data_IF_716119850647
#
_entry.id   IF_716119850647
#
_cell.length_a   1.000
_cell.length_b   1.000
_cell.length_c   1.000
_cell.angle_alpha   90.00
_cell.angle_beta   90.00
_cell.angle_gamma   90.00
#
_symmetry.space_group_name_H-M   'P 1'
#
loop_
_entity.id
_entity.type
_entity.pdbx_description
1 polymer ?
#
# COMPACT_ATOMS: atom_id res chain seq x y z
N UNK A 1 56.06 14.29 -1.44
CA UNK A 1 54.97 14.08 -1.36
C UNK A 1 54.56 13.78 -2.90
N UNK A 2 53.94 12.43 -3.22
CA UNK A 2 53.17 12.16 -4.47
C UNK A 2 52.39 12.09 -4.73
N UNK A 3 51.71 13.12 -5.94
CA UNK A 3 50.83 12.89 -5.99
C UNK A 3 50.80 12.41 -7.45
N UNK A 4 50.12 11.54 -7.69
CA UNK A 4 50.09 10.10 -8.58
C UNK A 4 49.02 11.13 -9.34
N UNK A 5 49.21 11.02 -10.54
CA UNK A 5 48.13 11.37 -11.71
C UNK A 5 46.64 10.25 -11.82
N UNK A 6 45.62 10.89 -11.94
CA UNK A 6 44.38 10.30 -12.91
C UNK A 6 45.08 10.23 -14.00
N UNK A 7 45.28 9.43 -14.76
CA UNK A 7 46.13 9.27 -16.06
C UNK A 7 45.03 8.12 -16.60
N UNK A 8 43.89 8.02 -17.39
CA UNK A 8 43.43 7.11 -17.96
C UNK A 8 41.71 6.93 -17.94
N UNK A 9 41.11 8.34 -17.28
CA UNK A 9 39.93 8.61 -17.45
C UNK A 9 40.15 9.76 -17.14
N UNK A 10 39.68 10.97 -18.45
CA UNK A 10 40.23 12.49 -17.98
C UNK A 10 38.96 13.24 -17.38
N UNK A 11 38.74 13.91 -16.81
CA UNK A 11 37.97 14.39 -15.29
C UNK A 11 36.39 14.33 -16.47
N UNK A 12 36.54 14.88 -17.45
CA UNK A 12 35.28 14.72 -18.50
C UNK A 12 34.91 13.51 -18.54
N UNK A 13 35.38 12.35 -19.02
CA UNK A 13 35.03 11.50 -19.17
C UNK A 13 34.58 10.29 -17.74
N UNK A 14 34.98 10.40 -16.48
CA UNK A 14 34.33 9.97 -15.42
C UNK A 14 32.93 11.25 -14.83
N UNK A 15 32.84 12.37 -15.31
CA UNK A 15 31.61 13.50 -15.16
C UNK A 15 30.92 12.66 -15.91
N UNK A 16 30.82 12.70 -17.20
CA UNK A 16 30.13 11.71 -18.35
C UNK A 16 29.42 10.39 -18.17
N UNK A 17 30.12 9.55 -17.48
CA UNK A 17 29.60 8.47 -16.60
C UNK A 17 28.96 8.56 -15.50
N UNK A 18 29.25 9.45 -14.55
CA UNK A 18 28.42 9.80 -13.36
C UNK A 18 27.37 10.14 -13.66
N UNK A 19 27.23 11.34 -14.77
CA UNK A 19 25.87 11.70 -15.12
C UNK A 19 24.76 10.36 -15.81
N UNK A 20 25.79 10.29 -16.37
CA UNK A 20 24.81 8.80 -17.32
C UNK A 20 24.65 7.63 -16.64
N UNK A 21 24.98 7.40 -15.22
CA UNK A 21 24.73 6.69 -14.00
C UNK A 21 23.61 6.83 -13.54
N UNK A 22 23.66 8.23 -12.79
CA UNK A 22 22.84 8.77 -12.25
C UNK A 22 21.36 9.59 -12.47
N UNK A 23 21.15 9.14 -13.98
CA UNK A 23 20.04 9.91 -14.31
C UNK A 23 19.23 8.49 -14.78
N UNK A 24 19.46 7.75 -14.50
CA UNK A 24 18.72 6.19 -14.41
C UNK A 24 17.76 5.75 -13.69
N UNK A 25 16.62 5.56 -13.93
CA UNK A 25 15.30 5.78 -13.48
C UNK A 25 15.00 4.57 -11.98
N UNK A 26 15.52 3.58 -12.76
CA UNK A 26 15.68 2.38 -11.75
C UNK A 26 16.72 1.62 -11.52
N UNK A 27 16.87 0.28 -11.25
CA UNK A 27 17.79 -0.36 -10.95
C UNK A 27 18.03 -1.67 -12.41
N UNK A 28 17.11 -1.89 -12.76
CA UNK A 28 17.23 -2.10 -14.28
C UNK A 28 17.94 -1.23 -15.38
N UNK A 29 17.44 -0.49 -15.42
CA UNK A 29 18.03 0.01 -16.51
C UNK A 29 19.56 1.27 -15.94
N UNK A 30 19.88 1.13 -14.90
CA UNK A 30 21.21 1.36 -14.31
C UNK A 30 21.92 0.18 -14.29
N UNK A 31 21.18 -0.89 -14.05
CA UNK A 31 22.27 -2.23 -15.02
C UNK A 31 22.85 -2.28 -16.38
N UNK A 32 21.97 -1.88 -16.73
CA UNK A 32 22.08 -2.00 -18.34
C UNK A 32 22.83 -0.72 -19.03
N UNK A 33 22.85 0.32 -18.40
CA UNK A 33 23.91 1.62 -18.77
C UNK A 33 25.40 1.03 -18.26
N UNK A 34 25.53 0.77 -17.23
CA UNK A 34 26.65 0.00 -16.28
C UNK A 34 27.06 -1.07 -17.56
N UNK A 35 26.69 -2.02 -17.77
CA UNK A 35 26.77 -3.14 -18.40
C UNK A 35 27.52 -2.29 -20.19
N UNK A 36 26.62 -1.82 -20.52
CA UNK A 36 27.06 -0.57 -21.87
C UNK A 36 28.58 -0.18 -21.57
N UNK A 37 28.58 0.53 -20.50
CA UNK A 37 29.74 1.63 -19.91
C UNK A 37 31.14 0.28 -19.99
N UNK A 38 30.85 -0.70 -18.86
CA UNK A 38 32.27 -1.41 -18.73
C UNK A 38 32.23 -2.35 -20.49
N UNK A 39 31.50 -2.61 -21.38
CA UNK A 39 31.71 -3.18 -22.21
C UNK A 39 32.20 -2.38 -23.48
N UNK A 40 31.95 -1.09 -23.76
CA UNK A 40 32.79 0.04 -24.41
C UNK A 40 34.03 0.41 -24.00
N UNK A 41 34.49 -0.16 -22.74
CA UNK A 41 35.14 0.77 -21.86
C UNK A 41 36.83 -0.79 -22.36
N UNK A 42 35.93 -1.79 -22.47
CA UNK A 42 37.13 -3.23 -22.58
C UNK A 42 37.27 -3.86 -21.49
N UNK A 43 36.59 -3.42 -20.32
CA UNK A 43 36.76 -3.67 -18.60
C UNK A 43 35.86 -5.12 -18.67
N UNK A 44 34.88 -5.31 -19.27
CA UNK A 44 34.11 -6.08 -18.79
C UNK A 44 32.92 -6.75 -20.02
N UNK A 45 32.64 -7.90 -20.23
CA UNK A 45 31.38 -8.14 -20.89
C UNK A 45 29.67 -7.77 -20.55
N UNK A 46 29.56 -7.99 -19.32
CA UNK A 46 28.92 -7.95 -18.61
C UNK A 46 28.88 -7.56 -17.25
N UNK A 47 27.74 -6.73 -16.76
CA UNK A 47 27.85 -5.99 -15.50
C UNK A 47 26.25 -6.84 -14.82
N UNK A 48 26.30 -7.08 -13.12
CA UNK A 48 24.98 -6.88 -12.48
C UNK A 48 25.02 -6.39 -11.29
N UNK A 49 23.56 -6.08 -10.66
CA UNK A 49 23.62 -5.32 -9.91
C UNK A 49 23.06 -6.47 -8.55
N UNK A 50 23.76 -6.88 -7.58
CA UNK A 50 23.45 -7.75 -6.55
C UNK A 50 22.51 -7.05 -5.38
N UNK A 51 21.51 -6.95 -5.11
CA UNK A 51 21.35 -6.44 -3.70
C UNK A 51 20.63 -7.36 -2.31
N UNK A 52 21.17 -6.91 -1.23
CA UNK A 52 20.90 -8.30 0.07
C UNK A 52 19.88 -7.32 0.80
N UNK A 53 18.94 -8.28 0.83
CA UNK A 53 17.87 -7.78 1.98
C UNK A 53 17.46 -8.19 3.18
N UNK A 54 18.19 -7.75 3.81
CA UNK A 54 18.62 -7.83 4.88
C UNK A 54 17.55 -8.53 6.08
N UNK A 55 16.03 -8.13 6.13
CA UNK A 55 14.99 -8.14 6.62
C UNK A 55 14.27 -9.60 5.88
N UNK A 56 14.22 -10.14 4.45
CA UNK A 56 14.35 -10.97 4.20
C UNK A 56 14.90 -12.41 4.09
N UNK A 57 16.37 -11.86 4.11
CA UNK A 57 17.96 -13.01 4.10
C UNK A 57 17.73 -13.17 2.60
N UNK A 58 17.23 -12.19 1.83
CA UNK A 58 17.01 -12.69 0.37
C UNK A 58 18.25 -11.65 -0.38
N UNK A 59 18.48 -12.53 -1.55
CA UNK A 59 18.95 -11.61 -2.99
C UNK A 59 18.55 -11.12 -4.12
N UNK A 60 18.48 -10.12 -4.76
CA UNK A 60 17.59 -9.91 -5.73
C UNK A 60 19.25 -9.30 -6.98
N UNK A 61 18.70 -10.15 -7.74
CA UNK A 61 19.47 -9.83 -8.84
C UNK A 61 19.16 -9.62 -10.39
N UNK A 62 19.89 -7.69 -10.83
CA UNK A 62 19.62 -7.21 -12.01
C UNK A 62 20.52 -7.43 -13.20
N UNK A 63 20.32 -7.79 -13.98
CA UNK A 63 21.46 -8.07 -15.19
C UNK A 63 20.82 -7.58 -16.47
N UNK A 64 21.65 -7.50 -17.39
CA UNK A 64 20.96 -7.55 -19.02
C UNK A 64 21.32 -8.83 -19.56
N UNK A 65 20.86 -9.18 -20.63
CA UNK A 65 20.94 -10.39 -21.58
C UNK A 65 20.53 -9.59 -22.96
N UNK A 66 21.35 -10.61 -24.06
CA UNK A 66 21.80 -10.58 -25.23
C UNK A 66 20.60 -9.95 -26.15
N UNK A 67 19.25 -9.58 -25.71
CA UNK A 67 18.48 -8.50 -26.19
C UNK A 67 18.15 -7.49 -25.33
N UNK A 68 18.89 -6.73 -24.32
CA UNK A 68 18.63 -5.59 -23.52
C UNK A 68 17.52 -5.96 -23.00
N UNK A 69 17.00 -7.29 -22.59
CA UNK A 69 16.30 -6.93 -21.84
C UNK A 69 16.27 -7.41 -20.02
N UNK A 70 15.95 -6.58 -19.10
CA UNK A 70 16.17 -6.20 -17.91
C UNK A 70 15.63 -7.77 -17.34
N UNK A 71 16.54 -8.71 -16.31
CA UNK A 71 16.16 -9.39 -15.46
C UNK A 71 15.97 -8.80 -14.25
N UNK A 72 14.90 -9.11 -13.25
CA UNK A 72 14.66 -8.61 -12.30
C UNK A 72 14.58 -10.65 -12.18
N UNK A 73 15.29 -11.25 -11.31
CA UNK A 73 15.98 -12.93 -10.45
C UNK A 73 15.54 -12.58 -9.13
N UNK A 74 14.89 -12.86 -8.46
CA UNK A 74 14.51 -13.10 -7.16
C UNK A 74 14.19 -15.00 -6.77
N UNK A 75 15.77 -15.19 -6.13
CA UNK A 75 15.61 -15.98 -5.72
C UNK A 75 16.00 -16.05 -4.19
N UNK A 76 15.75 -17.33 -3.99
CA UNK A 76 15.17 -17.51 -2.02
C UNK A 76 16.74 -18.15 -1.69
N UNK A 77 17.35 -19.20 -1.98
CA UNK A 77 18.34 -19.43 -1.31
C UNK A 77 19.91 -19.64 -2.26
N UNK A 78 19.85 -19.01 -3.46
CA UNK A 78 21.10 -19.68 -3.75
C UNK A 78 22.17 -18.63 -4.08
N UNK A 79 21.96 -17.37 -4.36
CA UNK A 79 22.25 -16.51 -4.08
C UNK A 79 22.68 -15.57 -2.80
N UNK A 80 21.74 -16.23 -1.81
CA UNK A 80 21.78 -15.64 -0.48
C UNK A 80 22.88 -16.44 0.15
N UNK A 81 23.50 -17.04 -0.06
CA UNK A 81 24.28 -18.05 0.09
C UNK A 81 25.37 -18.20 -0.42
N UNK A 82 25.71 -17.43 -1.75
CA UNK A 82 26.49 -17.41 -2.59
C UNK A 82 27.64 -16.68 -2.26
N UNK A 83 28.39 -16.21 -3.88
CA UNK A 83 29.15 -14.84 -3.39
C UNK A 83 28.71 -13.64 -2.75
N UNK A 84 27.57 -13.30 -2.77
CA UNK A 84 26.77 -12.62 -1.72
C UNK A 84 27.05 -12.63 -0.11
N UNK A 85 26.80 -13.80 0.06
CA UNK A 85 26.70 -13.85 1.60
C UNK A 85 28.65 -13.99 1.57
N UNK A 86 29.19 -14.15 0.84
CA UNK A 86 31.01 -14.57 1.00
C UNK A 86 31.43 -12.75 1.37
N UNK A 87 31.12 -11.56 0.52
CA UNK A 87 31.42 -10.43 0.60
C UNK A 87 30.26 -9.68 1.62
N UNK A 88 29.16 -10.37 2.22
CA UNK A 88 28.90 -9.95 3.69
C UNK A 88 29.83 -10.33 4.75
N UNK A 89 30.47 -11.26 4.79
CA UNK A 89 31.24 -11.73 5.75
C UNK A 89 32.40 -11.24 5.51
N UNK A 90 33.25 -10.56 4.69
CA UNK A 90 34.53 -10.47 4.17
C UNK A 90 34.50 -9.24 3.24
N UNK A 91 34.60 -8.26 3.48
CA UNK A 91 33.96 -6.88 2.24
C UNK A 91 35.04 -6.59 1.44
N UNK A 92 35.60 -8.08 1.00
CA UNK A 92 37.09 -7.74 0.36
C UNK A 92 35.94 -8.11 -1.14
N UNK A 93 37.00 -7.62 -2.43
CA UNK A 93 36.57 -8.10 -3.42
C UNK A 93 36.96 -9.16 -3.88
N UNK A 94 35.79 -10.06 -4.30
CA UNK A 94 35.76 -11.82 -4.75
C UNK A 94 36.07 -11.19 -6.65
N UNK A 95 37.00 -12.12 -6.84
CA UNK A 95 37.12 -12.28 -8.05
C UNK A 95 37.33 -14.15 -8.12
N UNK A 96 37.61 -14.36 -9.59
CA UNK A 96 37.81 -16.20 -9.00
C UNK A 96 37.59 -16.49 -11.22
N UNK A 97 38.01 -17.77 -11.21
CA UNK A 97 38.16 -18.06 -12.60
C UNK A 97 36.89 -18.64 -12.58
N UNK A 98 36.30 -19.28 -13.54
CA UNK A 98 35.33 -19.89 -13.84
C UNK A 98 35.19 -21.63 -12.91
N UNK A 99 36.12 -22.61 -13.29
CA UNK A 99 36.51 -23.68 -12.36
C UNK A 99 36.36 -23.57 -11.14
N UNK A 100 37.32 -22.26 -10.50
CA UNK A 100 37.13 -22.09 -8.97
C UNK A 100 35.49 -21.83 -8.45
N UNK A 101 35.16 -21.01 -9.62
CA UNK A 101 33.76 -20.24 -9.68
C UNK A 101 32.63 -21.70 -9.06
N UNK A 102 33.04 -22.61 -10.30
CA UNK A 102 31.69 -24.10 -9.79
C UNK A 102 32.26 -24.97 -8.99
N UNK A 103 33.77 -25.03 -8.12
CA UNK A 103 34.03 -25.52 -7.16
C UNK A 103 33.37 -25.15 -5.98
N UNK A 104 33.41 -23.67 -6.21
CA UNK A 104 33.00 -22.95 -4.61
C UNK A 104 31.16 -23.05 -4.70
N UNK A 105 30.64 -22.58 -6.01
CA UNK A 105 29.57 -22.73 -5.88
C UNK A 105 28.86 -23.06 -7.02
N UNK A 106 28.52 -24.91 -6.70
CA UNK A 106 27.73 -25.70 -7.62
C UNK A 106 27.04 -25.40 -8.01
N UNK A 107 25.72 -25.20 -6.68
CA UNK A 107 24.58 -24.79 -6.99
C UNK A 107 23.86 -23.47 -8.04
N UNK A 108 24.81 -22.69 -8.00
CA UNK A 108 24.86 -21.66 -9.01
C UNK A 108 25.12 -21.76 -10.50
N UNK A 109 25.97 -23.09 -10.89
CA UNK A 109 26.20 -23.25 -12.21
C UNK A 109 25.56 -23.83 -12.52
N UNK A 110 24.40 -25.03 -12.00
CA UNK A 110 23.70 -26.02 -11.81
C UNK A 110 22.19 -25.27 -12.33
N UNK A 111 22.18 -24.20 -11.37
CA UNK A 111 20.50 -23.09 -12.06
C UNK A 111 20.64 -22.27 -13.10
N UNK A 112 22.22 -22.77 -13.83
CA UNK A 112 21.68 -22.10 -14.92
C UNK A 112 21.52 -20.07 -15.16
N UNK A 113 21.74 -19.59 -14.41
CA UNK A 113 21.89 -17.92 -14.08
C UNK A 113 23.13 -17.99 -14.68
N UNK A 114 24.56 -18.27 -14.35
CA UNK A 114 25.51 -18.16 -15.17
C UNK A 114 25.86 -18.74 -15.96
N UNK A 115 25.99 -18.93 -17.13
CA UNK A 115 26.94 -19.29 -18.59
C UNK A 115 28.37 -19.25 -18.15
N UNK A 116 28.82 -20.21 -18.95
CA UNK A 116 30.24 -20.22 -19.35
C UNK A 116 30.47 -19.27 -18.96
N UNK A 117 32.19 -18.76 -17.97
CA UNK A 117 32.81 -17.14 -18.62
C UNK A 117 33.88 -17.71 -18.28
N UNK A 118 35.03 -16.81 -18.48
CA UNK A 118 36.71 -16.70 -17.98
C UNK A 118 36.66 -16.05 -16.78
N UNK A 119 36.42 -14.85 -16.11
CA UNK A 119 37.05 -14.59 -15.49
C UNK A 119 35.62 -13.73 -14.69
N UNK A 120 35.31 -14.00 -12.96
CA UNK A 120 34.40 -13.40 -12.18
C UNK A 120 35.04 -12.52 -11.48
N UNK A 121 34.22 -11.30 -11.33
CA UNK A 121 34.35 -9.99 -10.35
C UNK A 121 33.13 -9.78 -9.43
N UNK A 122 33.27 -9.61 -8.24
CA UNK A 122 32.02 -9.03 -7.56
C UNK A 122 32.50 -8.27 -6.57
N UNK A 123 32.64 -6.87 -6.35
CA UNK A 123 32.55 -5.63 -5.75
C UNK A 123 31.71 -5.11 -4.74
N UNK A 124 31.85 -5.22 -3.25
CA UNK A 124 31.13 -4.54 -2.86
C UNK A 124 30.49 -3.55 -2.77
N UNK A 125 29.01 -3.34 -3.01
CA UNK A 125 28.46 -2.22 -2.91
C UNK A 125 28.34 -1.64 -1.15
N UNK A 126 28.94 -0.23 -1.16
CA UNK A 126 28.94 -0.38 0.49
C UNK A 126 28.47 1.31 0.41
N UNK A 127 27.66 1.80 1.41
CA UNK A 127 27.34 3.30 1.71
C UNK A 127 26.93 3.36 3.07
N UNK A 128 27.37 4.24 3.76
CA UNK A 128 27.23 5.00 4.96
C UNK A 128 28.04 3.62 5.82
N UNK A 129 29.06 3.48 5.67
CA UNK A 129 29.88 2.08 6.29
C UNK A 129 28.93 0.64 6.48
N UNK A 130 28.16 0.26 5.54
CA UNK A 130 27.24 -0.85 5.55
C UNK A 130 27.43 -1.08 3.93
N UNK A 131 27.37 -2.49 4.22
CA UNK A 131 27.24 -3.07 2.96
C UNK A 131 26.04 -3.88 2.53
N UNK A 132 25.34 -3.65 1.43
CA UNK A 132 23.89 -3.85 0.90
C UNK A 132 24.26 -4.45 -0.41
N UNK A 133 24.79 -5.23 -0.45
CA UNK A 133 24.91 -6.04 -2.27
C UNK A 133 26.64 -5.99 -2.84
N UNK A 134 26.42 -6.58 -4.29
CA UNK A 134 27.50 -6.48 -4.83
C UNK A 134 27.59 -5.83 -6.14
N UNK A 135 28.22 -5.12 -7.03
CA UNK A 135 28.54 -4.92 -7.90
C UNK A 135 29.35 -6.18 -8.93
N UNK A 136 28.71 -7.12 -9.78
CA UNK A 136 29.13 -7.64 -10.35
C UNK A 136 29.74 -7.45 -12.07
N UNK A 137 30.75 -8.05 -12.52
CA UNK A 137 31.54 -8.50 -13.65
C UNK A 137 31.91 -9.19 -14.11
N UNK A 138 31.41 -9.94 -15.21
CA UNK A 138 31.78 -11.08 -15.89
C UNK A 138 32.75 -10.76 -17.15
N UNK A 139 34.00 -11.26 -17.78
CA UNK A 139 34.48 -11.33 -18.93
C UNK A 139 34.24 -12.95 -19.41
N UNK A 140 34.18 -13.05 -20.76
CA UNK A 140 33.83 -14.31 -21.10
C UNK A 140 35.70 -15.39 -21.67
N UNK A 141 36.03 -14.14 -21.86
CA UNK A 141 37.37 -14.73 -22.06
C UNK A 141 38.31 -15.07 -20.86
N UNK A 142 39.47 -15.89 -21.54
CA UNK A 142 40.00 -15.81 -19.86
C UNK A 142 41.31 -14.96 -19.84
N UNK A 143 40.78 -13.88 -20.12
CA UNK A 143 42.13 -12.43 -19.28
C UNK A 143 41.90 -12.25 -18.33
N UNK A 144 42.51 -12.24 -17.52
CA UNK A 144 42.47 -11.64 -15.94
C UNK A 144 42.55 -10.23 -16.11
N UNK A 145 42.09 -9.26 -15.24
CA UNK A 145 42.01 -7.96 -15.22
C UNK A 145 43.40 -7.52 -14.27
N UNK A 146 44.19 -6.54 -14.96
CA UNK A 146 45.38 -6.04 -14.33
C UNK A 146 44.33 -4.96 -13.04
N UNK A 147 45.35 -4.46 -12.56
CA UNK A 147 45.62 -3.84 -11.60
C UNK A 147 44.61 -2.57 -11.98
N UNK A 148 45.16 -1.78 -12.98
CA UNK A 148 44.36 -0.63 -13.88
C UNK A 148 43.30 -0.92 -13.88
N UNK A 149 42.46 -2.08 -14.80
CA UNK A 149 41.47 -2.31 -14.70
C UNK A 149 40.44 -2.42 -13.57
N UNK A 150 41.02 -3.00 -12.64
CA UNK A 150 40.40 -3.50 -11.24
C UNK A 150 40.15 -2.00 -10.62
N UNK A 151 41.41 -0.99 -10.97
CA UNK A 151 40.77 0.09 -10.37
C UNK A 151 39.61 0.80 -10.92
N UNK A 152 39.24 0.72 -12.30
CA UNK A 152 38.74 1.44 -12.99
C UNK A 152 37.60 0.36 -12.51
N UNK A 153 37.12 -0.58 -12.58
CA UNK A 153 35.87 -1.02 -11.76
C UNK A 153 35.40 -0.73 -10.80
N UNK A 154 36.57 -0.78 -9.74
CA UNK A 154 36.29 -0.13 -8.65
C UNK A 154 35.33 0.97 -8.42
N UNK A 155 36.06 2.18 -9.21
CA UNK A 155 35.22 3.50 -9.52
C UNK A 155 33.79 3.08 -10.01
N UNK A 156 33.91 2.24 -10.79
CA UNK A 156 32.31 2.31 -11.72
C UNK A 156 31.52 1.89 -10.50
N UNK A 157 32.05 0.81 -9.60
CA UNK A 157 31.26 0.51 -7.85
C UNK A 157 30.83 1.28 -7.30
N UNK A 158 31.75 2.33 -7.14
CA UNK A 158 31.60 3.43 -6.00
C UNK A 158 30.28 4.30 -6.56
N UNK A 159 30.53 4.77 -8.10
CA UNK A 159 29.32 5.58 -8.49
C UNK A 159 27.90 4.07 -8.24
N UNK A 160 28.20 3.40 -8.59
CA UNK A 160 26.59 2.35 -8.93
C UNK A 160 25.92 2.02 -7.32
N UNK A 161 27.23 2.20 -6.26
CA UNK A 161 26.73 2.23 -5.14
C UNK A 161 25.84 3.37 -4.73
N UNK A 162 26.46 4.75 -5.08
CA UNK A 162 25.64 5.94 -4.72
C UNK A 162 23.72 5.64 -5.24
N UNK A 163 24.36 5.62 -6.81
CA UNK A 163 22.88 5.64 -7.71
C UNK A 163 21.82 4.26 -7.03
N UNK A 164 22.17 3.43 -6.65
CA UNK A 164 21.21 2.41 -6.62
C UNK A 164 20.91 2.48 -4.70
N UNK A 165 21.79 3.09 -3.91
CA UNK A 165 21.26 3.79 -2.87
C UNK A 165 20.19 4.69 -2.64
N UNK A 166 20.18 5.79 -3.92
CA UNK A 166 19.17 6.96 -4.34
C UNK A 166 18.38 6.11 -4.98
N UNK A 167 18.21 5.21 -5.80
CA UNK A 167 17.42 4.73 -6.48
C UNK A 167 16.43 4.27 -5.66
N UNK A 168 16.98 3.27 -4.61
CA UNK A 168 16.08 2.62 -3.76
C UNK A 168 15.51 3.52 -2.50
N UNK A 169 15.70 4.53 -1.73
CA UNK A 169 15.66 5.75 -1.39
C UNK A 169 14.47 6.52 -1.64
N UNK A 170 14.76 6.51 -2.92
CA UNK A 170 13.05 7.39 -3.72
C UNK A 170 12.16 6.52 -3.83
N UNK A 171 12.15 5.18 -4.09
CA UNK A 171 11.24 4.25 -4.09
C UNK A 171 10.60 4.04 -2.45
N UNK A 172 11.22 3.83 -1.54
CA UNK A 172 10.68 3.65 -0.55
C UNK A 172 10.32 4.89 0.60
N UNK A 173 10.60 6.28 0.11
CA UNK A 173 10.44 7.49 0.16
C UNK A 173 9.07 7.42 -0.18
N UNK A 174 8.88 7.15 -1.36
CA UNK A 174 7.17 7.43 -2.03
C UNK A 174 6.29 6.73 -1.55
N UNK A 175 6.39 5.54 -1.01
CA UNK A 175 5.25 4.40 -0.55
C UNK A 175 5.32 5.01 0.98
N UNK A 176 5.75 5.39 1.60
CA UNK A 176 5.63 6.05 3.22
C UNK A 176 4.68 7.24 2.78
N UNK A 177 5.28 7.90 2.06
CA UNK A 177 4.54 9.42 2.39
C UNK A 177 3.39 9.44 1.33
N UNK A 178 2.62 8.21 0.71
CA UNK A 178 1.16 7.81 0.31
C UNK A 178 0.34 7.16 1.51
N UNK A 179 0.93 5.90 2.22
CA UNK A 179 0.58 5.72 3.04
C UNK A 179 0.46 6.79 4.19
N UNK A 180 1.47 7.91 4.59
CA UNK A 180 0.72 9.21 5.91
C UNK A 180 -0.10 9.78 4.91
N UNK A 181 -0.12 10.06 3.95
CA UNK A 181 -1.21 11.37 3.50
C UNK A 181 -3.00 10.55 3.22
N UNK A 182 -2.63 8.89 3.28
CA UNK A 182 -3.90 8.54 3.53
C UNK A 182 -4.13 8.24 4.86
N UNK A 183 -3.36 8.01 5.83
CA UNK A 183 -3.90 8.00 7.02
C UNK A 183 -4.13 9.40 7.74
N UNK A 184 -3.52 10.51 7.44
CA UNK A 184 -3.95 11.41 7.21
C UNK A 184 -4.81 11.84 7.08
N UNK A 185 -5.44 11.67 6.03
CA UNK A 185 -6.93 11.76 5.29
C UNK A 185 -7.92 11.75 6.28
N UNK A 186 -7.56 10.03 6.18
CA UNK A 186 -8.69 8.94 7.41
C UNK A 186 -8.76 9.89 8.94
N UNK A 187 -7.71 10.24 9.45
CA UNK A 187 -8.11 10.95 10.19
C UNK A 187 -8.59 12.77 10.63
N UNK A 188 -8.39 13.07 9.30
CA UNK A 188 -9.06 14.08 9.25
C UNK A 188 -10.82 14.08 8.92
N UNK A 189 -11.24 12.69 7.85
CA UNK A 189 -12.39 12.68 8.28
C UNK A 189 -13.25 11.69 9.61
N UNK A 190 -12.22 11.46 10.24
CA UNK A 190 -12.95 10.65 11.64
C UNK A 190 -13.12 12.26 12.62
N UNK A 191 -12.17 13.16 12.44
CA UNK A 191 -12.16 14.60 13.04
C UNK A 191 -13.60 15.23 12.94
N UNK A 192 -13.44 15.47 11.62
CA UNK A 192 -14.50 16.13 10.86
C UNK A 192 -16.31 15.69 11.28
N UNK A 193 -16.57 13.90 11.59
CA UNK A 193 -17.63 13.77 11.54
C UNK A 193 -17.82 13.91 13.21
N UNK A 194 -16.57 13.58 14.06
CA UNK A 194 -16.62 13.64 15.63
C UNK A 194 -17.11 15.06 15.67
N UNK A 195 -16.63 16.01 15.52
CA UNK A 195 -16.96 17.38 15.58
C UNK A 195 -18.27 17.66 14.73
N UNK A 196 -18.77 17.29 13.96
CA UNK A 196 -20.10 17.26 13.06
C UNK A 196 -21.60 16.70 14.10
N UNK A 197 -21.18 15.86 15.24
CA UNK A 197 -22.02 15.04 16.61
C UNK A 197 -21.78 15.51 17.36
N UNK A 198 -20.91 15.92 17.87
CA UNK A 198 -20.56 16.15 19.29
C UNK A 198 -21.58 17.04 20.12
N UNK A 199 -21.96 17.95 19.25
CA UNK A 199 -23.01 19.14 19.65
C UNK A 199 -25.04 18.55 19.42
N UNK A 200 -24.98 17.81 18.55
CA UNK A 200 -26.47 17.83 18.17
C UNK A 200 -27.09 16.85 19.25
N UNK A 201 -27.81 17.21 19.97
CA UNK A 201 -28.58 16.96 20.79
C UNK A 201 -30.29 16.43 20.05
N UNK A 202 -30.84 16.69 18.71
CA UNK A 202 -31.31 16.44 17.92
C UNK A 202 -31.25 15.21 17.17
N UNK A 203 -32.35 14.59 17.13
CA UNK A 203 -32.14 12.97 16.31
C UNK A 203 -31.87 13.60 14.80
N UNK A 204 -32.21 13.98 13.97
CA UNK A 204 -32.54 14.63 12.53
C UNK A 204 -31.56 15.28 12.32
N UNK A 205 -31.30 16.41 12.74
CA UNK A 205 -29.89 17.07 13.19
C UNK A 205 -29.00 16.65 13.11
N UNK A 206 -29.08 15.61 14.03
CA UNK A 206 -27.53 14.30 14.16
C UNK A 206 -27.20 13.53 13.04
N UNK A 207 -28.30 13.20 12.62
CA UNK A 207 -28.24 12.26 11.28
C UNK A 207 -27.85 13.01 10.02
N UNK A 208 -28.69 13.73 9.91
CA UNK A 208 -28.21 14.88 8.61
C UNK A 208 -26.91 15.36 8.53
N UNK A 209 -26.05 15.85 9.74
CA UNK A 209 -25.29 15.83 9.38
C UNK A 209 -24.16 14.83 9.63
N UNK A 210 -24.65 13.76 9.51
CA UNK A 210 -23.43 12.61 9.45
C UNK A 210 -23.61 12.48 8.23
N UNK A 211 -25.02 11.99 7.32
CA UNK A 211 -24.92 11.78 6.28
C UNK A 211 -24.34 13.07 5.13
N UNK A 212 -24.49 13.90 5.54
CA UNK A 212 -23.61 15.12 4.72
C UNK A 212 -22.25 14.84 4.51
N UNK A 213 -21.47 14.47 5.97
CA UNK A 213 -20.26 14.38 5.81
C UNK A 213 -19.53 12.61 5.30
N UNK A 214 -20.80 12.27 4.97
CA UNK A 214 -20.19 10.48 4.68
C UNK A 214 -20.64 11.03 3.11
N UNK A 215 -21.54 11.38 2.93
CA UNK A 215 -22.02 11.46 1.41
C UNK A 215 -20.69 12.18 0.75
N UNK A 216 -20.31 13.41 1.27
CA UNK A 216 -18.95 13.86 1.42
C UNK A 216 -17.82 13.57 0.85
N UNK A 217 -17.43 12.35 1.59
CA UNK A 217 -16.02 11.77 1.91
C UNK A 217 -16.32 10.40 1.05
N UNK A 218 -17.13 9.76 1.04
CA UNK A 218 -17.23 8.50 0.44
C UNK A 218 -18.57 8.92 -1.02
N UNK A 219 -18.97 9.06 -1.34
CA UNK A 219 -19.62 9.47 -2.35
C UNK A 219 -21.12 8.96 -2.41
N UNK A 220 -21.77 8.65 -1.17
CA UNK A 220 -22.81 7.31 -0.96
C UNK A 220 -23.79 7.80 -0.97
N UNK A 221 -25.09 7.76 -1.41
CA UNK A 221 -26.25 8.31 -1.56
C UNK A 221 -27.37 8.14 -1.15
N UNK A 222 -27.21 7.40 -0.01
CA UNK A 222 -28.23 6.99 1.17
C UNK A 222 -27.76 6.73 2.29
N UNK A 223 -28.30 7.30 2.95
CA UNK A 223 -27.93 7.19 4.34
C UNK A 223 -29.01 7.08 5.38
N UNK A 224 -29.01 5.83 6.18
CA UNK A 224 -30.02 6.12 7.46
C UNK A 224 -29.51 5.78 8.51
N UNK A 225 -30.01 6.06 9.84
CA UNK A 225 -30.08 5.37 11.19
C UNK A 225 -31.34 4.97 11.58
N UNK A 226 -31.04 3.40 12.26
CA UNK A 226 -31.81 2.90 12.47
C UNK A 226 -32.36 2.78 13.92
N UNK A 227 -33.30 2.87 14.46
CA UNK A 227 -33.29 2.77 16.42
C UNK A 227 -34.32 1.68 16.54
N UNK A 228 -33.97 1.04 17.65
CA UNK A 228 -35.79 0.22 18.17
C UNK A 228 -36.96 1.86 18.55
N UNK A 229 -37.93 1.67 17.83
CA UNK A 229 -38.99 2.56 18.64
C UNK A 229 -39.26 1.86 19.92
N UNK A 230 -40.19 3.03 20.49
CA UNK A 230 -40.67 2.91 22.10
C UNK A 230 -41.69 1.49 22.06
N UNK A 231 -42.66 1.62 20.87
CA UNK A 231 -43.26 0.87 20.12
C UNK A 231 -42.73 -0.54 20.41
N UNK A 232 -43.44 -1.55 20.70
CA UNK A 232 -42.91 -2.93 20.69
C UNK A 232 -42.99 -3.52 19.08
N UNK A 233 -41.72 -3.96 19.11
CA UNK A 233 -41.34 -4.56 17.47
C UNK A 233 -41.46 -3.68 16.22
N UNK A 234 -41.25 -2.34 16.33
CA UNK A 234 -40.96 -0.77 16.02
C UNK A 234 -39.78 -0.22 15.76
N UNK A 235 -39.47 0.11 14.60
CA UNK A 235 -38.02 0.38 14.57
C UNK A 235 -39.05 1.96 13.90
N UNK A 236 -37.78 3.02 14.18
CA UNK A 236 -37.78 4.17 13.95
C UNK A 236 -36.79 4.76 12.86
N UNK A 237 -36.67 5.13 11.83
CA UNK A 237 -35.78 5.03 10.85
C UNK A 237 -35.97 6.78 10.01
N UNK A 238 -34.34 6.95 10.56
CA UNK A 238 -34.29 8.52 9.83
C UNK A 238 -33.30 8.37 8.78
N UNK A 239 -33.56 9.25 7.38
CA UNK A 239 -33.34 8.76 6.47
C UNK A 239 -32.84 10.06 5.59
N UNK A 240 -31.80 9.92 4.83
CA UNK A 240 -31.13 11.35 4.00
C UNK A 240 -30.55 10.67 2.82
N UNK A 241 -30.97 11.43 1.79
CA UNK A 241 -31.20 10.48 0.38
C UNK A 241 -30.96 11.61 -0.32
N UNK A 242 -29.67 11.21 -1.18
CA UNK A 242 -29.04 12.31 -2.02
C UNK A 242 -29.58 12.27 -3.61
N UNK A 243 -30.87 12.50 -3.83
CA UNK A 243 -31.13 12.29 -5.67
C UNK A 243 -30.85 13.46 -6.21
N UNK A 244 -31.18 14.54 -5.26
CA UNK A 244 -30.03 15.84 -5.08
C UNK A 244 -29.15 16.54 -4.64
N UNK A 245 -27.84 16.09 -4.66
CA UNK A 245 -26.59 16.76 -4.57
C UNK A 245 -27.09 17.85 -3.60
N UNK A 246 -27.44 18.97 -4.14
CA UNK A 246 -27.72 20.28 -3.45
C UNK A 246 -28.92 20.39 -2.73
N UNK A 247 -29.95 19.48 -2.97
CA UNK A 247 -30.75 19.27 -1.91
C UNK A 247 -31.56 17.93 -1.41
N UNK A 248 -30.62 17.48 -0.46
CA UNK A 248 -30.99 15.91 -0.18
C UNK A 248 -32.23 16.20 0.83
N UNK A 249 -33.32 14.49 0.09
CA UNK A 249 -34.21 14.30 0.82
C UNK A 249 -34.37 14.37 2.40
N UNK A 250 -34.96 14.69 3.49
CA UNK A 250 -34.62 13.63 4.84
C UNK A 250 -36.07 13.50 5.25
N UNK A 251 -36.27 11.94 5.72
CA UNK A 251 -37.63 11.34 5.60
C UNK A 251 -37.09 10.85 7.39
N UNK A 252 -38.57 10.86 7.68
CA UNK A 252 -38.38 10.05 8.98
C UNK A 252 -39.82 8.63 8.85
N UNK A 253 -39.58 7.95 9.31
CA UNK A 253 -40.39 6.47 9.22
C UNK A 253 -40.24 5.45 10.50
N UNK A 254 -41.67 5.08 10.44
CA UNK A 254 -41.61 3.48 11.64
C UNK A 254 -42.35 2.50 10.72
N UNK A 255 -41.42 1.55 10.81
CA UNK A 255 -41.30 0.10 10.26
C UNK A 255 -41.27 -1.16 11.26
N UNK A 256 -42.15 -1.99 10.92
CA UNK A 256 -42.21 -3.43 11.81
C UNK A 256 -40.25 -4.27 11.73
N UNK A 257 -39.77 -4.41 12.78
CA UNK A 257 -38.27 -4.59 12.91
C UNK A 257 -38.09 -6.61 12.24
N UNK A 258 -39.73 -7.12 12.20
CA UNK A 258 -39.39 -8.14 11.56
C UNK A 258 -39.33 -8.73 10.35
N UNK A 259 -38.32 -9.43 9.73
CA UNK A 259 -37.83 -9.67 8.65
C UNK A 259 -36.79 -8.34 7.99
N UNK A 260 -36.74 -7.83 8.76
CA UNK A 260 -35.50 -6.40 7.99
C UNK A 260 -34.37 -6.71 8.21
N UNK A 261 -32.72 -6.59 7.58
CA UNK A 261 -31.28 -6.95 7.51
C UNK A 261 -31.52 -5.96 8.86
N UNK A 262 -31.63 -4.98 9.25
CA UNK A 262 -31.61 -4.65 10.37
C UNK A 262 -31.74 -5.39 11.79
N UNK A 263 -33.03 -6.07 11.82
CA UNK A 263 -32.95 -7.28 12.49
C UNK A 263 -31.93 -8.65 12.27
N UNK A 264 -31.12 -8.58 11.68
CA UNK A 264 -30.10 -9.22 11.67
C UNK A 264 -29.03 -8.89 12.27
N UNK A 265 -28.81 -7.53 12.08
CA UNK A 265 -27.65 -6.92 12.91
C UNK A 265 -27.95 -6.39 14.12
N UNK A 266 -29.05 -6.36 14.66
CA UNK A 266 -29.27 -6.69 15.70
C UNK A 266 -29.04 -7.41 16.63
N UNK A 267 -29.32 -9.21 15.91
CA UNK A 267 -29.34 -10.30 16.41
C UNK A 267 -27.80 -10.52 16.66
N UNK A 268 -26.80 -10.38 15.43
CA UNK A 268 -25.79 -10.24 15.53
C UNK A 268 -24.81 -10.00 16.23
N UNK A 269 -25.22 -8.68 16.28
CA UNK A 269 -24.34 -7.45 16.33
C UNK A 269 -22.92 -7.19 15.41
N UNK A 270 -22.89 -7.54 14.34
CA UNK A 270 -21.90 -7.97 13.01
C UNK A 270 -22.47 -6.95 12.12
N UNK A 271 -21.63 -6.42 11.48
CA UNK A 271 -21.21 -5.48 9.67
C UNK A 271 -22.20 -6.90 8.81
N UNK A 272 -23.03 -6.00 8.44
CA UNK A 272 -23.44 -6.52 7.63
C UNK A 272 -23.34 -5.93 6.22
N UNK A 273 -22.63 -6.84 4.94
CA UNK A 273 -22.23 -6.14 3.68
C UNK A 273 -23.10 -7.20 2.31
N UNK A 274 -23.86 -6.73 1.83
CA UNK A 274 -24.59 -7.36 0.94
C UNK A 274 -24.90 -6.80 -0.19
N UNK A 275 -25.16 -7.43 -1.50
CA UNK A 275 -25.68 -6.93 -2.64
C UNK A 275 -26.79 -7.33 -2.91
N UNK A 276 -28.26 -6.18 -2.77
CA UNK A 276 -29.63 -6.27 -2.66
C UNK A 276 -30.10 -6.54 -4.25
N UNK A 277 -30.99 -7.83 -5.08
CA UNK A 277 -31.75 -7.86 -5.80
C UNK A 277 -32.77 -7.46 -5.45
N UNK A 278 -33.29 -7.58 -6.44
CA UNK A 278 -35.28 -7.32 -7.05
C UNK A 278 -35.85 -8.49 -6.30
N UNK A 279 -35.53 -9.79 -6.79
CA UNK A 279 -35.29 -10.86 -6.39
C UNK A 279 -35.41 -11.75 -5.08
N UNK A 280 -35.07 -10.53 -4.15
CA UNK A 280 -34.33 -11.09 -3.02
C UNK A 280 -36.00 -11.47 -2.07
N UNK A 281 -36.06 -11.64 -0.98
CA UNK A 281 -37.01 -11.64 -0.25
C UNK A 281 -36.92 -10.50 1.19
N UNK A 282 -36.90 -9.71 0.34
CA UNK A 282 -37.13 -8.02 0.78
C UNK A 282 -37.98 -7.92 2.31
N UNK A 283 -37.94 -7.47 3.17
CA UNK A 283 -38.61 -6.92 4.36
C UNK A 283 -39.28 -5.40 3.56
N UNK A 284 -40.65 -5.29 3.70
CA UNK A 284 -41.14 -3.80 2.78
C UNK A 284 -40.72 -2.77 3.25
N UNK A 285 -39.65 -2.20 4.00
CA UNK A 285 -38.95 -1.14 4.28
C UNK A 285 -37.47 -1.00 2.93
N UNK A 286 -36.76 -2.59 2.73
CA UNK A 286 -35.86 -2.46 2.09
C UNK A 286 -36.32 -2.76 0.35
N UNK A 287 -37.86 -3.70 0.25
CA UNK A 287 -38.45 -3.35 -1.42
C UNK A 287 -38.14 -1.91 -1.53
N UNK A 288 -39.21 -1.00 -0.55
CA UNK A 288 -39.55 0.43 -1.07
C UNK A 288 -38.40 1.32 -1.09
N UNK A 289 -37.12 1.18 -0.42
CA UNK A 289 -35.82 1.71 -0.87
C UNK A 289 -35.18 1.07 -2.14
N UNK A 290 -35.86 -0.23 -2.29
CA UNK A 290 -35.50 -1.04 -3.84
C UNK A 290 -35.94 0.13 -4.94
N UNK A 291 -36.92 -0.05 -4.94
CA UNK A 291 -38.20 0.60 -5.45
C UNK A 291 -37.84 2.52 -5.69
N UNK A 292 -37.29 2.84 -5.03
CA UNK A 292 -36.72 4.51 -4.96
C UNK A 292 -35.79 4.85 -5.52
N UNK A 293 -34.30 4.12 -5.97
CA UNK A 293 -33.79 4.19 -7.20
C UNK A 293 -33.97 3.07 -8.66
N UNK A 294 -34.85 3.02 -8.77
CA UNK A 294 -35.59 2.97 -10.05
C UNK A 294 -35.00 1.48 -9.93
N UNK A 295 -34.97 0.42 -9.19
CA UNK A 295 -34.87 -1.63 -9.29
C UNK A 295 -33.30 -1.73 -9.57
N UNK A 296 -31.92 -0.35 -9.53
CA UNK A 296 -30.95 -0.78 -9.48
C UNK A 296 -30.43 -1.54 -8.24
N UNK A 297 -29.41 -2.41 -8.90
CA UNK A 297 -28.55 -3.26 -7.41
C UNK A 297 -28.22 -2.17 -6.71
N UNK A 298 -28.56 -2.53 -5.10
CA UNK A 298 -27.61 -1.53 -4.39
C UNK A 298 -26.63 -2.83 -3.28
N UNK A 299 -25.94 -2.40 -3.20
CA UNK A 299 -24.55 -2.92 -2.17
C UNK A 299 -25.37 -1.99 -0.83
N UNK A 300 -25.50 -2.86 0.10
CA UNK A 300 -25.85 -2.19 1.33
C UNK A 300 -24.60 -2.02 2.35
N UNK A 301 -24.18 -1.86 3.05
CA UNK A 301 -23.60 -1.72 4.29
C UNK A 301 -24.32 -1.50 5.99
N UNK A 302 -24.53 -2.44 6.37
CA UNK A 302 -25.20 -1.92 7.60
C UNK A 302 -24.18 -2.41 9.10
N UNK A 303 -24.27 -1.01 9.39
CA UNK A 303 -22.95 -0.94 10.96
C UNK A 303 -23.57 -0.55 11.72
N UNK A 304 -23.31 -2.06 12.98
CA UNK A 304 -23.83 -1.34 14.28
C UNK A 304 -23.23 -0.36 15.02
N UNK A 305 -24.25 0.32 15.89
CA UNK A 305 -23.74 1.50 16.36
C UNK A 305 -23.77 1.31 17.51
N UNK A 306 -22.62 0.70 18.48
CA UNK A 306 -22.79 0.27 19.72
C UNK A 306 -21.97 1.12 20.82
N UNK A 307 -22.24 1.35 21.77
CA UNK A 307 -22.16 1.92 23.18
C UNK A 307 -21.81 0.87 24.32
N UNK A 308 -20.50 1.06 24.14
CA UNK A 308 -19.94 -0.56 25.14
C UNK A 308 -20.84 -1.58 24.82
N UNK A 309 -21.51 -2.47 25.75
CA UNK A 309 -22.39 -3.64 25.32
C UNK A 309 -23.39 -3.82 24.73
N UNK A 310 -24.15 -2.14 25.00
CA UNK A 310 -25.23 -1.73 23.94
C UNK A 310 -25.55 -1.28 22.58
N UNK A 311 -26.37 -2.28 22.56
CA UNK A 311 -26.72 -2.07 20.42
C UNK A 311 -27.94 -1.06 20.97
N UNK A 312 -27.59 0.19 20.33
CA UNK A 312 -28.29 1.74 20.42
C UNK A 312 -28.96 1.45 18.75
N UNK A 313 -28.74 1.22 17.75
CA UNK A 313 -29.21 1.37 16.55
C UNK A 313 -28.03 0.61 15.20
N UNK A 314 -28.38 0.91 14.19
CA UNK A 314 -27.76 0.32 12.74
C UNK A 314 -27.62 1.77 12.06
N UNK A 315 -26.43 2.18 11.81
CA UNK A 315 -25.88 2.83 10.53
C UNK A 315 -26.00 2.22 8.93
N UNK A 316 -27.32 2.32 8.08
CA UNK A 316 -27.25 1.91 7.36
C UNK A 316 -26.93 3.09 5.93
N UNK A 317 -25.87 2.25 5.23
CA UNK A 317 -25.58 2.64 3.57
C UNK A 317 -25.40 2.04 2.33
N UNK A 318 -26.31 2.74 1.39
CA UNK A 318 -27.20 1.92 0.48
C UNK A 318 -25.87 2.56 -1.10
N UNK A 319 -26.03 2.19 -2.07
CA UNK A 319 -25.32 2.69 -2.86
C UNK A 319 -25.11 1.66 -3.95
N UNK A 320 -25.71 2.26 -5.17
CA UNK A 320 -25.64 1.47 -6.49
C UNK A 320 -24.66 1.04 -7.05
N UNK A 321 -23.34 1.48 -6.85
CA UNK A 321 -21.93 1.25 -7.04
C UNK A 321 -21.28 1.08 -6.33
N UNK A 322 -20.52 -0.13 -6.91
CA UNK A 322 -19.86 -1.43 -5.54
C UNK A 322 -18.87 -0.58 -5.22
N UNK A 323 -17.70 0.23 -5.61
CA UNK A 323 -16.58 0.44 -5.58
C UNK A 323 -16.34 1.11 -4.25
N UNK A 324 -17.27 1.85 -3.67
CA UNK A 324 -17.15 2.24 -2.34
C UNK A 324 -16.95 1.21 -0.99
N UNK A 325 -17.27 0.19 -1.06
CA UNK A 325 -17.20 -0.56 -0.13
C UNK A 325 -15.50 -1.44 -0.25
N UNK A 326 -14.50 -0.81 -0.57
CA UNK A 326 -13.18 -1.87 -0.37
C UNK A 326 -13.17 -1.56 0.93
N UNK A 327 -12.53 -2.91 1.23
CA UNK A 327 -11.74 -3.03 2.90
C UNK A 327 -11.04 -2.20 3.19
N UNK A 328 -10.44 -0.89 2.99
CA UNK A 328 -10.12 -0.10 3.46
C UNK A 328 -11.13 1.40 3.93
N UNK A 329 -12.12 0.92 3.03
CA UNK A 329 -12.67 2.23 3.13
C UNK A 329 -14.42 1.63 4.90
N UNK A 330 -14.41 0.48 4.19
CA UNK A 330 -15.40 -0.29 5.30
C UNK A 330 -14.48 -0.13 6.88
N UNK A 331 -13.25 -0.60 6.53
CA UNK A 331 -12.69 -0.06 8.39
C UNK A 331 -12.65 1.26 8.55
N UNK A 332 -12.65 2.14 7.69
CA UNK A 332 -12.90 3.64 8.04
C UNK A 332 -14.40 3.98 8.38
N UNK A 333 -15.50 3.43 7.49
CA UNK A 333 -16.76 3.60 7.98
C UNK A 333 -17.14 2.80 9.10
N UNK A 334 -16.72 1.74 9.91
CA UNK A 334 -16.36 1.27 10.75
C UNK A 334 -16.12 2.26 12.27
N UNK A 335 -15.06 2.63 12.26
CA UNK A 335 -14.83 3.90 13.06
C UNK A 335 -15.76 5.28 12.98
N UNK A 336 -16.23 5.49 11.92
CA UNK A 336 -17.13 6.74 11.86
C UNK A 336 -18.42 5.97 12.83
N UNK A 337 -18.89 4.86 12.48
CA UNK A 337 -20.09 4.10 13.16
C UNK A 337 -20.19 3.99 14.45
N UNK A 338 -18.37 4.21 15.01
CA UNK A 338 -18.11 3.81 16.55
C UNK A 338 -18.52 5.84 17.15
N UNK A 339 -17.89 6.65 16.19
CA UNK A 339 -18.30 8.06 17.02
C UNK A 339 -19.92 8.22 16.54
N UNK A 340 -20.18 7.81 15.59
CA UNK A 340 -21.83 8.16 15.59
C UNK A 340 -22.75 6.91 16.85
N UNK A 341 -22.29 6.23 16.93
CA UNK A 341 -22.97 5.69 18.23
C UNK A 341 -23.12 6.37 19.56
N UNK A 342 -21.49 6.92 19.99
CA UNK A 342 -21.51 7.66 21.45
C UNK A 342 -22.74 9.18 20.93
N UNK A 343 -22.61 9.88 19.80
CA UNK A 343 -23.61 11.15 19.21
C UNK A 343 -25.12 10.17 19.11
N UNK A 344 -25.56 9.46 19.16
CA UNK A 344 -26.46 8.53 19.09
C UNK A 344 -27.20 8.34 20.86
N UNK A 345 -26.30 7.89 21.45
CA UNK A 345 -25.93 7.56 23.02
C UNK A 345 -26.90 8.97 23.80
N UNK A 346 -26.04 9.74 22.98
CA UNK A 346 -26.06 11.23 23.65
C UNK A 346 -27.09 11.80 23.41
N UNK A 347 -27.91 11.84 22.08
CA UNK A 347 -29.01 12.21 22.16
C UNK A 347 -30.09 11.57 22.89
N UNK A 348 -30.24 10.43 22.47
CA UNK A 348 -31.26 9.47 23.13
C UNK A 348 -31.66 9.90 24.73
N UNK A 349 -30.26 9.71 25.39
CA UNK A 349 -29.72 10.68 26.57
C UNK A 349 -30.48 11.74 27.01
N UNK A 350 -30.48 12.93 26.40
CA UNK A 350 -30.96 13.76 26.51
C UNK A 350 -32.78 14.17 26.27
N UNK A 351 -32.95 13.25 25.16
CA UNK A 351 -34.22 12.68 24.50
C UNK A 351 -35.39 12.54 25.97
N UNK A 352 -34.40 11.59 26.57
CA UNK A 352 -35.06 10.73 28.13
C UNK A 352 -34.83 11.61 29.10
N UNK A 353 -33.91 12.33 29.44
CA UNK A 353 -33.89 13.54 30.14
C UNK A 353 -35.50 14.52 30.34
N UNK A 354 -35.51 15.00 28.89
CA UNK A 354 -36.20 15.74 28.70
C UNK A 354 -37.97 15.13 28.71
N UNK A 355 -38.07 13.98 28.70
CA UNK A 355 -39.38 13.60 28.69
C UNK A 355 -40.22 12.79 30.25
N UNK A 356 -38.76 12.80 31.03
CA UNK A 356 -39.26 12.73 32.07
C UNK A 356 -39.20 14.18 32.62
N UNK A 357 -38.41 15.03 32.72
CA UNK A 357 -38.83 16.18 33.02
C UNK A 357 -40.09 17.09 32.97
N UNK A 358 -40.39 16.91 31.87
CA UNK A 358 -41.81 16.80 31.13
C UNK A 358 -42.92 16.04 32.01
N UNK A 359 -42.58 14.78 32.54
CA UNK A 359 -43.49 14.26 33.17
C UNK A 359 -43.89 14.46 34.73
N UNK A 360 -43.13 15.04 35.20
CA UNK A 360 -42.74 15.31 36.53
C UNK A 360 -43.34 17.05 37.12
N UNK A 361 -43.64 18.05 36.18
CA UNK A 361 -44.83 18.66 35.47
C UNK A 361 -46.09 18.77 35.63
#
# INVERSE_FOLDING_TARGET
MSYTPMSDLGQQGLFDITRTLLQQPDLASLCEALSQLVKRSALADNAAIVLWQAQTQRASYYASREKDTPIKYEDETVLAHGPVRRILSRPDTLHCSYEEFCETWPQLVAGGLYPKFGHYCLMPLAAEGHIFGGCEFIRYDDRPWSEKEFNRLQTFTQIVSVVTEQIQSRVVNNVDYELLCRERDNFRILVAITNAVLSRLDMDELVSEVAKEIHYYFDIDDISIVLRSHRKNKLNIYSTHYLDKQHPAHEQSEVDEAGTLTERVFKSKEMLLINLHERDDLAPYERMLFDTWGNQIQTLCLLPLMSGDTMLGVLKLAQCEEKVFTTTNLNLLRQIAERVAIAVDNALAYQEIHRLKERLV
#
